data_IF_386570782252
#
_entry.id   IF_386570782252
#
_cell.length_a   1.000
_cell.length_b   1.000
_cell.length_c   1.000
_cell.angle_alpha   90.00
_cell.angle_beta   90.00
_cell.angle_gamma   90.00
#
_symmetry.space_group_name_H-M   'P 1'
#
loop_
_entity.id
_entity.type
_entity.pdbx_description
1 polymer ?
#
# COMPACT_ATOMS: atom_id res chain seq x y z
N UNK A 1 -26.70 -2.00 0.07
CA UNK A 1 -26.23 -3.13 0.14
C UNK A 1 -24.98 -2.84 -0.84
N UNK A 2 -24.87 -1.50 -1.98
CA UNK A 2 -24.04 -1.63 -3.20
C UNK A 2 -23.00 -0.88 -2.91
N UNK A 3 -22.97 0.44 -1.72
CA UNK A 3 -22.23 1.10 -1.37
C UNK A 3 -21.16 0.32 -0.50
N UNK A 4 -21.07 -0.13 0.66
CA UNK A 4 -19.91 -1.15 1.20
C UNK A 4 -19.41 -1.74 0.07
N UNK A 5 -19.71 -2.53 -0.73
CA UNK A 5 -19.03 -3.57 -1.60
C UNK A 5 -18.12 -2.83 -2.88
N UNK A 6 -18.45 -1.69 -3.43
CA UNK A 6 -17.62 -0.70 -4.12
C UNK A 6 -16.87 0.30 -3.40
N UNK A 7 -17.56 0.83 -2.81
CA UNK A 7 -16.60 2.50 -2.23
C UNK A 7 -15.53 1.92 -0.79
N UNK A 8 -16.00 0.90 -0.33
CA UNK A 8 -14.70 0.10 0.50
C UNK A 8 -13.88 0.30 -0.02
N UNK A 9 -13.46 -0.85 -0.82
CA UNK A 9 -11.85 -0.99 -1.25
C UNK A 9 -11.28 -0.30 -2.69
N UNK A 10 -12.41 1.20 -2.77
CA UNK A 10 -12.29 1.84 -3.91
C UNK A 10 -11.75 3.09 -2.90
N UNK A 11 -12.27 3.18 -2.05
CA UNK A 11 -11.99 4.47 -1.08
C UNK A 11 -10.32 4.10 -0.02
N UNK A 12 -10.87 2.93 0.53
CA UNK A 12 -9.65 2.83 1.28
C UNK A 12 -8.25 1.82 0.67
N UNK A 13 -8.65 1.31 -0.65
CA UNK A 13 -7.09 0.86 -1.36
C UNK A 13 -7.04 1.59 -2.00
N UNK A 14 -7.61 1.76 -3.72
CA UNK A 14 -6.89 2.25 -5.00
C UNK A 14 -7.08 4.04 -4.86
N UNK A 15 -7.64 4.81 -3.89
CA UNK A 15 -7.66 6.03 -3.66
C UNK A 15 -6.22 6.59 -3.11
N UNK A 16 -5.65 5.64 -1.77
CA UNK A 16 -4.46 6.14 -1.12
C UNK A 16 -3.10 5.78 -2.04
N UNK A 17 -3.60 4.89 -2.74
CA UNK A 17 -2.59 4.37 -3.52
C UNK A 17 -2.41 4.93 -4.66
N UNK A 18 -3.31 5.69 -5.09
CA UNK A 18 -3.13 6.41 -6.38
C UNK A 18 -2.46 8.22 -5.92
N UNK A 19 -3.28 8.45 -4.91
CA UNK A 19 -2.08 9.41 -4.19
C UNK A 19 -0.54 9.27 -3.82
N UNK A 20 -0.50 7.84 -3.15
CA UNK A 20 0.52 7.74 -2.58
C UNK A 20 1.85 7.78 -4.12
N UNK A 21 1.26 7.26 -5.03
CA UNK A 21 1.90 6.97 -6.59
C UNK A 21 2.25 8.34 -7.18
N UNK A 22 1.00 9.16 -7.12
CA UNK A 22 1.03 10.54 -7.82
C UNK A 22 2.12 11.89 -6.77
N UNK A 23 2.17 11.43 -5.79
CA UNK A 23 3.09 12.11 -5.02
C UNK A 23 4.46 11.46 -4.65
N UNK A 24 4.43 10.25 -4.76
CA UNK A 24 6.01 9.81 -5.06
C UNK A 24 6.84 9.92 -6.23
N UNK A 25 5.92 10.49 -7.29
CA UNK A 25 6.40 10.05 -8.77
C UNK A 25 7.05 11.94 -9.02
N UNK A 26 6.77 12.59 -8.63
CA UNK A 26 7.36 13.94 -8.71
C UNK A 26 8.17 14.34 -7.22
N UNK A 27 8.51 13.47 -6.24
CA UNK A 27 9.37 13.91 -5.68
C UNK A 27 10.81 13.12 -5.95
N UNK A 28 10.51 11.98 -6.42
CA UNK A 28 11.59 11.29 -7.04
C UNK A 28 12.48 12.20 -8.27
N UNK A 29 11.37 12.65 -9.47
CA UNK A 29 12.15 13.67 -10.18
C UNK A 29 12.54 14.49 -9.55
N UNK A 30 11.98 15.54 -8.91
CA UNK A 30 12.94 16.47 -8.35
C UNK A 30 13.82 16.27 -7.26
N UNK A 31 14.06 14.87 -6.18
CA UNK A 31 15.18 14.26 -6.49
C UNK A 31 16.41 13.98 -6.94
N UNK A 32 16.03 13.59 -8.03
CA UNK A 32 17.14 13.51 -9.30
C UNK A 32 17.41 14.40 -9.67
N UNK A 33 16.52 15.69 -10.05
CA UNK A 33 17.08 16.90 -10.47
C UNK A 33 17.91 18.07 -9.28
N UNK A 34 17.25 17.54 -8.27
CA UNK A 34 18.37 18.29 -7.26
C UNK A 34 20.05 17.89 -6.96
N UNK A 35 20.07 16.48 -7.42
CA UNK A 35 21.35 15.67 -7.30
C UNK A 35 22.01 16.35 -8.77
N UNK A 36 21.57 16.71 -9.18
CA UNK A 36 22.19 17.58 -10.29
C UNK A 36 22.45 19.00 -10.02
N UNK A 37 22.49 19.61 -9.07
CA UNK A 37 22.41 20.91 -8.58
C UNK A 37 24.01 20.37 -7.71
N UNK A 38 25.29 21.23 -7.90
CA UNK A 38 25.83 21.32 -6.32
C UNK A 38 25.51 21.67 -4.98
N UNK A 39 24.66 21.20 -4.17
CA UNK A 39 24.51 21.12 -3.17
C UNK A 39 25.06 20.34 -2.43
N UNK A 40 25.40 20.64 -1.07
CA UNK A 40 25.96 19.90 0.22
C UNK A 40 25.84 18.58 0.06
N UNK A 41 26.97 17.72 0.20
CA UNK A 41 27.10 16.52 -0.09
C UNK A 41 26.67 15.38 0.82
N UNK A 42 26.34 16.12 2.00
CA UNK A 42 25.89 16.01 3.20
C UNK A 42 24.18 15.81 3.70
N UNK A 43 23.70 16.94 3.22
CA UNK A 43 21.80 17.31 2.46
C UNK A 43 21.86 16.06 1.44
N UNK A 44 22.32 16.24 0.74
CA UNK A 44 22.14 15.25 -0.36
C UNK A 44 21.61 13.81 -0.10
N UNK A 45 22.84 13.19 0.28
CA UNK A 45 22.63 12.20 1.21
C UNK A 45 21.89 12.00 1.77
N UNK A 46 21.64 12.58 3.15
CA UNK A 46 20.21 12.58 3.94
C UNK A 46 18.63 12.63 2.75
N UNK A 47 18.80 13.11 2.26
CA UNK A 47 17.44 13.66 1.29
C UNK A 47 17.62 12.38 0.02
N UNK A 48 18.46 11.52 -0.03
CA UNK A 48 18.01 10.57 -0.97
C UNK A 48 18.20 9.59 -0.01
N UNK A 49 18.67 9.18 1.03
CA UNK A 49 17.97 8.28 2.20
C UNK A 49 16.72 8.40 2.45
N UNK A 50 15.72 9.51 2.60
CA UNK A 50 14.59 9.94 3.24
C UNK A 50 14.01 9.53 1.82
N UNK A 51 14.12 9.78 0.54
CA UNK A 51 13.33 9.17 -0.08
C UNK A 51 13.07 7.94 -0.43
N UNK A 52 14.49 7.40 -0.12
CA UNK A 52 14.88 5.66 -0.59
C UNK A 52 14.25 4.78 0.27
N UNK A 53 13.63 5.53 1.56
CA UNK A 53 12.52 5.11 2.75
C UNK A 53 10.88 5.26 2.56
N UNK A 54 10.78 6.45 2.05
CA UNK A 54 9.71 6.51 1.62
C UNK A 54 9.32 5.81 0.34
N UNK A 55 10.32 5.55 -0.92
CA UNK A 55 10.02 4.82 -1.61
C UNK A 55 9.54 3.12 -1.46
N UNK A 56 10.61 2.76 -0.61
CA UNK A 56 10.43 1.39 0.08
C UNK A 56 9.53 1.28 0.92
N UNK A 57 8.99 2.00 1.40
CA UNK A 57 7.60 2.02 2.18
C UNK A 57 6.76 2.32 1.32
N UNK A 58 6.39 2.63 0.29
CA UNK A 58 5.16 2.92 -0.74
C UNK A 58 5.27 1.68 -0.80
N UNK A 59 6.31 0.89 -2.16
CA UNK A 59 6.22 -0.17 -2.46
C UNK A 59 5.90 -1.18 -1.33
N UNK A 60 6.08 -1.46 0.15
CA UNK A 60 5.44 -2.43 0.85
C UNK A 60 4.20 -2.06 0.78
N UNK A 61 3.84 -0.75 1.02
CA UNK A 61 2.52 -0.70 0.90
C UNK A 61 1.79 -1.08 -0.31
N UNK A 62 2.09 -1.06 -1.07
CA UNK A 62 1.58 -2.01 -2.80
C UNK A 62 1.60 -3.14 -2.27
N UNK A 63 2.57 -3.58 -1.98
CA UNK A 63 2.85 -5.51 -2.36
C UNK A 63 1.83 -5.83 -1.17
N UNK A 64 1.36 -5.43 -0.27
CA UNK A 64 0.54 -5.59 1.00
C UNK A 64 -0.91 -5.30 0.52
N UNK A 65 -1.15 -4.28 -0.47
CA UNK A 65 -2.56 -3.58 -0.26
C UNK A 65 -2.66 -4.28 -1.26
N UNK A 66 -2.44 -4.94 -3.04
CA UNK A 66 -3.01 -6.05 -3.75
C UNK A 66 -3.55 -7.14 -3.20
N UNK A 67 -2.98 -7.89 -2.45
CA UNK A 67 -3.48 -8.89 -2.13
C UNK A 67 -4.66 -9.20 -1.14
N UNK A 68 -4.56 -8.51 -0.14
CA UNK A 68 -5.72 -7.91 0.36
C UNK A 68 -7.21 -7.45 -0.20
N UNK A 69 -7.16 -6.53 -1.38
CA UNK A 69 -8.18 -5.95 -2.47
C UNK A 69 -8.84 -7.26 -3.20
N UNK A 70 -8.02 -7.92 -3.71
CA UNK A 70 -7.89 -8.95 -4.58
C UNK A 70 -8.93 -10.53 -3.41
N UNK A 71 -8.26 -10.45 -2.32
CA UNK A 71 -8.79 -11.17 -1.93
C UNK A 71 -10.63 -10.88 -0.94
N UNK A 72 -10.83 -9.30 -0.72
CA UNK A 72 -11.86 -9.02 -0.42
C UNK A 72 -12.88 -9.16 -1.90
N UNK A 73 -12.35 -8.46 -3.03
CA UNK A 73 -13.42 -8.75 -4.09
C UNK A 73 -13.81 -9.93 -4.04
N UNK A 74 -12.92 -11.01 -4.14
CA UNK A 74 -13.32 -12.62 -3.99
C UNK A 74 -14.12 -13.27 -3.09
N UNK A 75 -13.82 -12.92 -1.61
CA UNK A 75 -14.70 -13.02 -0.72
C UNK A 75 -16.16 -12.60 -0.74
N UNK A 76 -16.41 -11.19 -1.35
CA UNK A 76 -17.46 -10.51 -1.58
C UNK A 76 -18.59 -11.15 -3.23
N UNK A 77 -17.66 -11.83 -4.06
CA UNK A 77 -18.16 -12.49 -5.23
C UNK A 77 -18.66 -14.27 -5.33
N UNK A 78 -18.24 -14.53 -3.89
CA UNK A 78 -17.86 -15.82 -4.02
C UNK A 78 -19.47 -16.41 -3.17
N UNK A 79 -20.20 -17.49 -4.35
CA UNK A 79 -21.32 -17.92 -3.89
C UNK A 79 -21.15 -19.25 -2.91
N UNK A 80 -21.70 -18.92 -1.42
CA UNK A 80 -20.80 -19.92 -0.46
C UNK A 80 -22.08 -22.02 -0.83
N UNK A 81 -21.50 -22.38 -1.76
CA UNK A 81 -21.81 -23.76 -1.78
C UNK A 81 -21.42 -24.99 -0.76
N UNK A 82 -19.86 -24.51 -0.61
CA UNK A 82 -19.34 -25.39 0.51
C UNK A 82 -18.94 -24.59 1.99
N UNK A 83 -18.89 -25.38 3.08
CA UNK A 83 -18.46 -25.65 4.35
C UNK A 83 -17.32 -25.17 4.32
N UNK A 84 -16.24 -26.14 3.79
CA UNK A 84 -15.14 -26.31 4.22
C UNK A 84 -13.88 -25.08 3.23
N UNK A 85 -14.60 -25.02 2.20
CA UNK A 85 -14.21 -23.51 0.81
C UNK A 85 -14.19 -22.38 1.81
N UNK A 86 -15.54 -21.92 2.59
CA UNK A 86 -15.61 -20.92 3.31
C UNK A 86 -14.88 -20.73 4.38
N UNK A 87 -14.17 -21.56 5.46
CA UNK A 87 -13.04 -21.71 6.33
C UNK A 87 -11.77 -21.21 5.70
N UNK A 88 -11.20 -22.36 4.78
CA UNK A 88 -10.12 -21.56 3.95
C UNK A 88 -9.92 -20.25 3.82
N UNK A 89 -11.19 -19.80 3.34
CA UNK A 89 -10.91 -18.45 2.96
C UNK A 89 -11.06 -17.13 3.86
N UNK A 90 -11.61 -18.03 5.02
CA UNK A 90 -11.80 -16.56 6.11
C UNK A 90 -10.53 -16.65 6.68
N UNK A 91 -9.87 -18.05 6.79
CA UNK A 91 -8.15 -18.25 7.01
C UNK A 91 -7.51 -16.95 6.16
N UNK A 92 -7.24 -17.20 5.00
CA UNK A 92 -6.88 -16.51 4.06
C UNK A 92 -6.99 -15.04 4.51
N UNK A 93 -8.62 -14.69 4.43
CA UNK A 93 -8.39 -13.20 4.74
C UNK A 93 -7.94 -12.76 5.80
N UNK A 94 -8.21 -13.47 7.02
CA UNK A 94 -7.30 -12.97 8.11
C UNK A 94 -6.33 -13.05 8.31
N UNK A 95 -5.24 -13.71 7.71
CA UNK A 95 -3.58 -13.27 7.59
C UNK A 95 -3.03 -12.34 6.47
N UNK A 96 -4.39 -11.72 5.54
CA UNK A 96 -4.15 -11.21 4.77
C UNK A 96 -4.06 -9.49 5.60
N UNK A 97 -5.46 -9.54 6.33
CA UNK A 97 -5.53 -8.57 7.02
C UNK A 97 -4.74 -8.21 8.18
N UNK A 98 -4.20 -9.13 8.82
CA UNK A 98 -3.33 -8.79 9.48
C UNK A 98 -1.34 -8.18 8.84
N UNK A 99 -1.47 -9.28 8.02
CA UNK A 99 -0.03 -8.53 6.84
C UNK A 99 -0.30 -6.62 6.52
N UNK A 100 -1.72 -6.72 6.01
CA UNK A 100 -2.14 -5.65 5.92
C UNK A 100 -2.38 -4.23 6.92
N UNK A 101 -2.49 -4.52 7.87
CA UNK A 101 -1.92 -4.09 9.55
C UNK A 101 -0.75 -3.35 10.01
N UNK A 102 0.48 -4.14 9.66
CA UNK A 102 1.72 -4.04 9.69
C UNK A 102 2.19 -3.40 9.11
N UNK A 103 1.32 -2.74 7.82
CA UNK A 103 1.50 -1.31 6.86
C UNK A 103 1.26 -0.06 8.25
N UNK A 104 0.77 0.12 9.00
CA UNK A 104 0.31 0.37 10.09
C UNK A 104 1.01 0.94 10.78
N UNK A 105 1.43 -0.49 11.49
CA UNK A 105 2.37 -0.36 12.13
C UNK A 105 3.95 0.75 12.09
N UNK A 106 4.35 0.61 11.19
CA UNK A 106 5.69 0.93 10.64
C UNK A 106 5.32 2.33 10.19
N UNK A 107 4.27 3.38 10.54
CA UNK A 107 4.13 4.39 10.68
C UNK A 107 4.40 5.30 11.70
N UNK A 108 4.51 4.35 13.21
CA UNK A 108 4.37 4.75 14.25
C UNK A 108 5.25 5.34 14.85
N UNK A 109 6.74 4.66 14.00
CA UNK A 109 7.94 4.75 14.59
C UNK A 109 9.05 6.05 13.66
N UNK A 110 8.52 7.35 13.08
CA UNK A 110 9.40 8.40 12.41
C UNK A 110 8.39 9.54 13.26
#
# INVERSE_FOLDING_TARGET
MYITYFHFPILLGFLPLTIMILCSFPAFINARKLASRQINIIRLSCDRQLTAMTLSQIAFIVITTIPFITNYIFLLNMKSTDKESNARMYLVHTITTYVYYTTYAVGFLI
#
